data_IF_263278399949
#
_entry.id   IF_263278399949
#
_cell.length_a   1.000
_cell.length_b   1.000
_cell.length_c   1.000
_cell.angle_alpha   90.00
_cell.angle_beta   90.00
_cell.angle_gamma   90.00
#
_symmetry.space_group_name_H-M   'P 1'
#
loop_
_entity.id
_entity.type
_entity.pdbx_description
1 polymer ?
#
# COMPACT_ATOMS: atom_id res chain seq x y z
N UNK A 1 9.99 4.48 16.69
CA UNK A 1 9.97 3.96 15.29
C UNK A 1 9.69 2.55 15.16
N UNK A 2 8.42 2.10 14.49
CA UNK A 2 7.63 0.46 14.81
C UNK A 2 8.52 0.10 13.17
N UNK A 3 8.58 -1.44 13.33
CA UNK A 3 8.72 -2.12 11.74
C UNK A 3 7.90 -3.04 11.99
N UNK A 4 7.28 -3.72 10.50
CA UNK A 4 6.28 -4.33 10.19
C UNK A 4 7.05 -5.33 9.02
N UNK A 5 6.87 -6.62 9.12
CA UNK A 5 7.62 -7.39 7.69
C UNK A 5 6.49 -7.84 7.14
N UNK A 6 6.40 -7.85 5.88
CA UNK A 6 5.72 -8.29 4.99
C UNK A 6 5.64 -9.91 4.12
N UNK A 7 6.10 -10.08 4.96
CA UNK A 7 7.03 -12.06 4.05
C UNK A 7 5.77 -12.38 3.76
N UNK A 8 5.97 -12.56 2.11
CA UNK A 8 5.15 -13.00 1.34
C UNK A 8 3.77 -12.77 0.55
N UNK A 9 3.65 -11.57 1.17
CA UNK A 9 2.56 -10.58 1.07
C UNK A 9 2.57 -9.36 0.15
N UNK A 10 2.55 -9.30 -1.40
CA UNK A 10 2.70 -8.29 -2.10
C UNK A 10 2.14 -7.23 -1.99
N UNK A 11 3.20 -6.23 -2.00
CA UNK A 11 2.53 -4.88 -1.71
C UNK A 11 3.93 -3.72 -2.02
N UNK A 12 2.82 -2.96 -2.44
CA UNK A 12 4.46 -2.05 -3.29
C UNK A 12 3.68 -0.66 -2.75
N UNK A 13 3.85 0.42 -1.38
CA UNK A 13 3.61 1.51 -0.80
C UNK A 13 3.73 2.65 -1.48
N UNK A 14 4.62 2.65 -2.72
CA UNK A 14 5.04 3.41 -3.99
C UNK A 14 3.85 3.58 -5.20
N UNK A 15 3.71 2.33 -5.48
CA UNK A 15 2.95 2.09 -6.39
C UNK A 15 1.09 2.10 -5.95
N UNK A 16 1.25 2.03 -4.66
CA UNK A 16 -0.51 2.20 -3.57
C UNK A 16 -0.72 3.55 -3.51
N UNK A 17 0.55 4.46 -3.46
CA UNK A 17 -0.15 5.83 -2.44
C UNK A 17 0.11 7.22 -4.09
N UNK A 18 0.76 6.08 -4.38
CA UNK A 18 1.07 7.22 -6.20
C UNK A 18 0.00 6.95 -6.93
N UNK A 19 -0.54 5.82 -7.47
CA UNK A 19 -1.71 5.59 -8.25
C UNK A 19 -2.70 6.28 -8.27
N UNK A 20 -3.31 7.57 -7.73
CA UNK A 20 -4.16 8.68 -7.81
C UNK A 20 -5.47 8.02 -7.67
N UNK A 21 -5.35 7.04 -6.08
CA UNK A 21 -6.59 6.80 -5.59
C UNK A 21 -6.56 7.88 -4.23
N UNK A 22 -5.21 8.34 -3.72
CA UNK A 22 -5.73 9.40 -2.44
C UNK A 22 -4.60 10.41 -2.64
N UNK A 23 -4.93 11.10 -2.52
CA UNK A 23 -4.44 12.95 -2.30
C UNK A 23 -3.87 13.74 -1.02
N UNK A 24 -3.97 12.97 0.37
CA UNK A 24 -3.93 13.89 1.40
C UNK A 24 -1.76 13.14 1.63
N UNK A 25 -1.50 12.38 0.87
CA UNK A 25 -0.16 11.93 1.00
C UNK A 25 0.84 12.50 0.55
N UNK A 26 2.01 12.68 1.08
CA UNK A 26 3.00 13.28 0.35
C UNK A 26 4.55 12.41 0.72
N UNK A 27 5.75 12.40 -0.16
CA UNK A 27 6.36 12.01 -0.30
C UNK A 27 7.54 12.93 -0.20
N UNK A 28 8.39 12.80 0.52
CA UNK A 28 10.18 13.09 1.22
C UNK A 28 11.22 12.82 0.31
N UNK A 29 12.14 13.91 0.05
CA UNK A 29 12.94 13.29 -0.41
C UNK A 29 13.91 12.37 -0.04
N UNK A 30 13.78 11.86 1.06
CA UNK A 30 14.44 10.61 1.97
C UNK A 30 13.40 9.49 1.93
N UNK A 31 12.35 9.37 0.82
CA UNK A 31 11.15 8.87 0.65
C UNK A 31 10.12 8.34 1.42
N UNK A 32 10.26 9.09 2.72
CA UNK A 32 8.95 8.90 3.75
C UNK A 32 8.20 9.41 2.75
N UNK A 33 6.59 8.88 3.25
CA UNK A 33 5.52 9.10 3.07
C UNK A 33 5.10 9.81 4.19
N UNK A 34 3.99 10.60 4.43
CA UNK A 34 3.29 11.39 5.25
C UNK A 34 2.12 11.61 4.68
N UNK A 35 1.24 11.35 5.55
CA UNK A 35 -0.29 11.84 5.61
C UNK A 35 -1.56 11.77 6.38
N UNK A 36 -2.54 12.22 6.03
CA UNK A 36 -4.14 11.64 7.36
C UNK A 36 -4.87 10.71 6.72
N UNK A 37 -5.26 9.74 7.21
CA UNK A 37 -6.02 8.74 7.18
C UNK A 37 -6.57 8.11 8.08
N UNK A 38 -8.14 8.04 8.44
CA UNK A 38 -8.82 8.10 9.25
C UNK A 38 -8.45 8.64 11.07
N UNK A 39 -8.23 9.51 10.47
CA UNK A 39 -7.67 10.79 11.97
C UNK A 39 -5.98 10.55 12.48
N UNK A 40 -6.08 9.35 11.51
CA UNK A 40 -4.15 9.07 11.87
C UNK A 40 -3.06 9.66 11.75
N UNK A 41 -2.18 10.54 11.89
CA UNK A 41 -1.02 11.39 11.10
C UNK A 41 -0.06 10.32 11.04
N UNK A 42 0.16 9.68 9.89
CA UNK A 42 1.05 8.83 9.30
C UNK A 42 2.11 8.98 8.64
N UNK A 43 3.51 8.66 9.32
CA UNK A 43 4.82 8.91 8.43
C UNK A 43 5.60 7.21 8.50
N UNK A 44 5.64 6.32 7.14
CA UNK A 44 5.24 5.78 6.46
C UNK A 44 6.45 5.30 5.37
N UNK A 45 7.40 4.24 5.75
CA UNK A 45 8.38 3.96 4.60
C UNK A 45 8.14 3.01 4.32
N UNK A 46 8.47 2.12 2.81
CA UNK A 46 9.23 0.61 2.67
C UNK A 46 10.19 0.78 1.81
N UNK A 47 11.04 -0.62 2.60
CA UNK A 47 12.07 -0.84 2.24
C UNK A 47 12.06 -2.73 1.90
N UNK A 48 12.36 -2.82 0.79
CA UNK A 48 11.94 -4.19 0.60
C UNK A 48 10.72 -4.83 0.89
N UNK A 49 10.89 -5.71 1.71
CA UNK A 49 9.43 -6.34 2.63
C UNK A 49 9.56 -5.47 3.88
N UNK A 50 10.54 -4.04 4.28
CA UNK A 50 9.78 -3.94 5.68
C UNK A 50 9.50 -2.40 5.54
N UNK A 51 8.19 -2.57 6.54
CA UNK A 51 7.84 -1.13 6.50
C UNK A 51 8.00 -0.53 8.08
N UNK A 52 8.75 0.65 8.04
CA UNK A 52 8.85 1.64 8.78
C UNK A 52 7.55 2.50 9.06
N UNK A 53 7.40 2.72 10.32
CA UNK A 53 5.55 3.94 10.50
C UNK A 53 6.15 4.14 11.52
N UNK A 54 5.04 5.31 12.04
CA UNK A 54 4.77 5.97 12.81
C UNK A 54 3.55 6.61 12.82
N UNK A 55 2.62 6.77 13.80
CA UNK A 55 1.52 7.63 14.34
C UNK A 55 -0.10 6.49 14.08
N UNK A 56 0.33 5.30 14.02
CA UNK A 56 -0.18 4.25 13.95
C UNK A 56 -0.10 2.54 14.46
N UNK A 57 -0.67 1.98 14.63
CA UNK A 57 -0.81 0.64 14.72
C UNK A 57 -0.33 -0.23 13.90
N UNK A 58 0.01 -1.64 13.72
CA UNK A 58 -0.10 -2.84 12.86
C UNK A 58 -1.39 -2.89 11.95
N UNK A 59 -2.07 -3.65 13.12
CA UNK A 59 -3.45 -3.37 12.84
C UNK A 59 -4.45 -2.84 11.71
N UNK A 60 -4.15 -1.29 12.07
CA UNK A 60 -4.83 -0.36 11.36
C UNK A 60 -3.89 -0.09 9.75
N UNK A 61 -2.59 -0.50 9.63
CA UNK A 61 -1.85 -0.83 9.00
C UNK A 61 -2.12 -2.14 7.20
N UNK A 62 -2.48 -3.17 8.21
CA UNK A 62 -3.02 -4.16 7.36
C UNK A 62 -4.65 -3.77 7.21
N UNK A 63 -4.78 -3.57 7.85
CA UNK A 63 -6.50 -2.98 7.53
C UNK A 63 -6.42 -1.78 6.75
N UNK A 64 -5.99 -0.95 6.65
CA UNK A 64 -6.03 0.30 5.15
C UNK A 64 -5.31 -0.03 3.93
N UNK A 65 -4.08 -0.33 4.54
CA UNK A 65 -3.56 -1.37 3.13
C UNK A 65 -3.93 -2.65 2.34
N UNK A 66 -5.10 -2.87 3.15
CA UNK A 66 -6.17 -4.21 2.31
C UNK A 66 -4.85 -5.59 2.56
N UNK A 67 -4.06 -5.31 3.51
CA UNK A 67 -2.94 -6.81 3.42
C UNK A 67 -3.62 -7.94 3.57
N UNK A 68 -4.50 -7.99 4.62
CA UNK A 68 -5.24 -9.43 4.58
C UNK A 68 -5.88 -9.67 3.00
N UNK A 69 -5.89 -8.92 2.22
CA UNK A 69 -6.42 -9.18 0.82
C UNK A 69 -5.59 -10.44 0.24
N UNK A 70 -6.33 -11.83 -0.40
CA UNK A 70 -5.39 -12.81 -1.01
C UNK A 70 -5.34 -11.82 -2.36
N UNK A 71 -4.34 -11.21 -2.56
CA UNK A 71 -3.83 -10.24 -3.80
C UNK A 71 -3.43 -11.19 -4.76
N UNK A 72 -2.54 -12.28 -5.13
CA UNK A 72 -2.60 -13.25 -5.53
C UNK A 72 -3.51 -14.11 -6.56
N UNK A 73 -4.66 -14.26 -5.39
CA UNK A 73 -5.47 -14.96 -5.92
C UNK A 73 -6.45 -13.83 -7.22
N UNK A 74 -6.83 -12.56 -6.22
CA UNK A 74 -7.07 -11.66 -7.48
C UNK A 74 -6.77 -11.64 -8.46
N UNK A 75 -5.13 -10.98 -8.49
CA UNK A 75 -4.30 -10.95 -9.60
C UNK A 75 -4.10 -11.98 -10.75
N UNK A 76 -4.49 -13.43 -10.26
CA UNK A 76 -4.65 -14.60 -11.17
C UNK A 76 -6.06 -14.39 -11.74
N UNK A 77 -6.88 -14.44 -11.25
CA UNK A 77 -8.39 -13.95 -11.72
C UNK A 77 -8.54 -13.03 -12.74
N UNK A 78 -7.32 -11.70 -12.70
CA UNK A 78 -7.49 -10.97 -13.82
C UNK A 78 -6.40 -10.86 -15.06
N UNK A 79 -5.80 -11.85 -14.71
CA UNK A 79 -4.88 -12.00 -15.65
C UNK A 79 -5.19 -12.77 -16.90
N UNK A 80 -5.86 -11.90 -18.13
CA UNK A 80 -6.44 -12.84 -19.12
C UNK A 80 -6.34 -12.61 -20.20
N UNK A 81 -5.43 -11.25 -20.37
CA UNK A 81 -4.81 -11.05 -21.47
C UNK A 81 -3.10 -10.26 -21.58
N UNK A 82 -2.70 -10.34 -22.61
CA UNK A 82 -1.07 -10.04 -22.46
C UNK A 82 -0.79 -8.37 -22.07
N UNK A 83 -1.65 -7.94 -22.16
CA UNK A 83 -1.77 -6.27 -21.48
C UNK A 83 -2.12 -6.07 -20.14
N UNK A 84 -2.84 -6.97 -19.90
CA UNK A 84 -3.35 -7.30 -17.93
C UNK A 84 -2.19 -7.77 -17.50
N UNK A 85 -1.74 -8.89 -18.30
CA UNK A 85 -0.13 -9.82 -17.78
C UNK A 85 0.99 -8.33 -17.64
N UNK A 86 1.20 -7.74 -18.72
CA UNK A 86 2.34 -6.62 -18.36
C UNK A 86 1.88 -5.50 -17.24
N UNK A 87 0.37 -5.38 -17.23
CA UNK A 87 0.21 -4.25 -15.78
C UNK A 87 0.03 -4.96 -14.82
N UNK A 88 0.18 -5.91 -14.97
CA UNK A 88 0.47 -6.84 -13.30
C UNK A 88 2.00 -6.99 -12.46
N UNK A 89 2.47 -7.59 -13.76
CA UNK A 89 4.05 -7.48 -13.69
C UNK A 89 4.94 -6.47 -13.00
N UNK A 90 4.41 -5.54 -14.01
CA UNK A 90 4.97 -3.94 -13.00
C UNK A 90 4.47 -3.76 -11.91
N UNK A 91 3.27 -3.52 -11.64
CA UNK A 91 2.25 -3.05 -10.33
C UNK A 91 1.77 -4.03 -9.48
N UNK A 92 2.63 -5.42 -9.65
CA UNK A 92 1.77 -6.49 -8.49
C UNK A 92 1.57 -6.12 -7.21
N UNK A 93 2.28 -5.09 -6.43
CA UNK A 93 1.99 -5.01 -5.49
C UNK A 93 1.07 -4.06 -4.84
N UNK A 94 0.52 -3.31 -5.93
CA UNK A 94 -0.68 -2.12 -5.92
C UNK A 94 -1.54 -2.50 -5.12
N UNK A 95 -2.26 -2.26 -4.28
CA UNK A 95 -3.44 -2.42 -3.55
C UNK A 95 -4.76 -1.35 -3.38
N UNK A 96 -5.53 -1.62 -3.44
CA UNK A 96 -6.73 -0.83 -3.10
C UNK A 96 -6.36 -0.16 -1.41
N UNK A 97 -6.60 0.68 -1.09
CA UNK A 97 -6.93 1.28 0.01
C UNK A 97 -8.55 1.45 0.94
N UNK A 98 -8.94 0.74 1.95
CA UNK A 98 -10.01 1.03 2.68
C UNK A 98 -10.03 2.56 3.89
N UNK A 99 -10.06 3.15 2.17
CA UNK A 99 -10.67 4.71 2.50
C UNK A 99 -11.52 4.95 3.58
N UNK A 100 -11.97 6.17 4.31
CA UNK A 100 -13.28 6.64 4.38
C UNK A 100 -13.73 7.33 3.59
N UNK A 101 -15.65 6.40 3.45
CA UNK A 101 -16.24 6.86 2.14
C UNK A 101 -16.29 8.51 2.20
N UNK A 102 -16.10 9.30 3.66
CA UNK A 102 -16.15 10.87 3.75
C UNK A 102 -15.67 11.75 3.52
N UNK A 103 -14.43 11.29 3.22
CA UNK A 103 -13.42 11.92 2.33
C UNK A 103 -13.08 11.49 1.54
#
# INVERSE_FOLDING_TARGET
MRVFVTDNVPFSLDDTLSCGQVFRWKKDEEGWWRGIAHDHLIKIRQQNNRIEYLGCDEDFLVYYFNLDLDLDGVLAALDRDEYMHGAIEKHRGLRLLRQNPWE
#
